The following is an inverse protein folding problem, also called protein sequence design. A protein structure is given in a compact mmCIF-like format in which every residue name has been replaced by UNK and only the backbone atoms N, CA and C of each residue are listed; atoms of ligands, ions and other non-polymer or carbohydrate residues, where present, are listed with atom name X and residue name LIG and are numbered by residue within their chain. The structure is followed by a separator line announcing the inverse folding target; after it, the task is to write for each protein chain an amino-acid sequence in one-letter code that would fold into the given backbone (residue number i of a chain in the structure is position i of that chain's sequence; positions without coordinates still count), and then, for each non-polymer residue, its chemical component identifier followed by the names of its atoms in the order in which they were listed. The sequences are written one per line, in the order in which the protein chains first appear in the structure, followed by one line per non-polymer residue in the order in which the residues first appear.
data_IF_758349359308
#
_entry.id   IF_758349359308
#
_cell.length_a   1.000
_cell.length_b   1.000
_cell.length_c   1.000
_cell.angle_alpha   90.00
_cell.angle_beta   90.00
_cell.angle_gamma   90.00
#
_symmetry.space_group_name_H-M   'P 1'
#
loop_
_entity.id
_entity.type
_entity.pdbx_description
1 polymer ?
#
# COMPACT_ATOMS: atom_id res chain seq x y z
N UNK A 1 -6.61 -26.63 -0.64
CA UNK A 1 -7.54 -25.70 0.14
C UNK A 1 -8.84 -26.80 0.03
N UNK A 2 -9.84 -26.78 1.06
CA UNK A 2 -11.33 -27.25 0.97
C UNK A 2 -11.89 -26.02 1.69
N UNK A 3 -13.18 -25.90 1.11
CA UNK A 3 -14.22 -25.08 1.59
C UNK A 3 -15.28 -25.92 2.03
N UNK A 4 -15.30 -26.01 3.83
CA UNK A 4 -16.78 -26.49 4.30
C UNK A 4 -17.81 -25.36 4.24
N UNK A 5 -18.92 -25.80 3.16
CA UNK A 5 -19.87 -24.62 3.05
C UNK A 5 -20.80 -25.07 4.25
N UNK A 6 -21.06 -25.69 4.86
CA UNK A 6 -21.67 -26.18 6.33
C UNK A 6 -21.08 -25.68 7.33
N UNK A 7 -19.66 -25.47 7.32
CA UNK A 7 -19.06 -24.29 8.63
C UNK A 7 -18.67 -23.04 8.39
N UNK A 8 -18.82 -22.78 6.89
CA UNK A 8 -18.48 -21.71 6.51
C UNK A 8 -16.71 -21.69 6.74
N UNK A 9 -15.83 -22.35 6.69
CA UNK A 9 -14.67 -22.43 6.94
C UNK A 9 -13.67 -22.84 6.11
N UNK A 10 -12.61 -21.99 5.75
CA UNK A 10 -11.70 -22.74 4.80
C UNK A 10 -10.58 -23.52 5.56
N UNK A 11 -10.59 -24.71 5.22
CA UNK A 11 -9.93 -25.80 5.59
C UNK A 11 -8.82 -26.60 4.90
N UNK A 12 -7.43 -26.64 5.23
CA UNK A 12 -6.28 -27.56 5.10
C UNK A 12 -6.74 -29.06 5.55
N UNK A 13 -6.89 -29.89 4.44
CA UNK A 13 -7.02 -31.03 5.38
C UNK A 13 -5.93 -32.64 4.79
N UNK A 14 -5.77 -33.67 5.47
CA UNK A 14 -4.81 -34.33 5.46
C UNK A 14 -3.53 -34.09 4.84
N UNK A 15 -2.71 -32.89 5.98
CA UNK A 15 -1.81 -32.30 6.25
C UNK A 15 -0.76 -33.66 6.79
N UNK A 16 0.25 -34.00 5.52
CA UNK A 16 1.38 -34.93 5.51
C UNK A 16 2.49 -34.04 6.60
N UNK A 17 2.95 -35.22 7.56
CA UNK A 17 4.40 -34.60 8.40
C UNK A 17 5.59 -33.69 7.22
N UNK A 18 5.50 -33.91 5.90
CA UNK A 18 5.97 -32.40 4.97
C UNK A 18 5.50 -31.20 5.31
N UNK A 19 3.81 -31.12 4.91
CA UNK A 19 3.49 -29.73 5.03
C UNK A 19 3.78 -29.43 6.18
N UNK A 20 3.49 -30.17 7.35
CA UNK A 20 4.04 -29.54 9.31
C UNK A 20 5.44 -29.07 8.91
N UNK A 21 6.24 -29.27 8.15
CA UNK A 21 7.60 -28.85 8.42
C UNK A 21 8.06 -27.35 7.49
N UNK A 22 7.33 -27.37 6.70
CA UNK A 22 7.26 -25.83 5.72
C UNK A 22 6.42 -24.94 6.27
N UNK A 23 6.81 -23.54 6.44
CA UNK A 23 6.25 -22.54 6.77
C UNK A 23 5.13 -21.82 6.01
N UNK A 24 4.11 -22.51 6.53
CA UNK A 24 2.36 -22.29 5.47
C UNK A 24 2.35 -21.30 6.41
N UNK A 25 1.17 -20.02 5.20
CA UNK A 25 0.52 -19.42 6.09
C UNK A 25 -0.56 -18.97 5.33
N UNK A 26 -1.85 -18.91 5.89
CA UNK A 26 -3.24 -18.42 5.16
C UNK A 26 -3.19 -16.86 5.12
N UNK A 27 -2.97 -16.63 3.42
CA UNK A 27 -2.68 -15.65 2.96
C UNK A 27 -3.75 -14.57 2.92
N UNK A 28 -4.73 -13.59 3.13
CA UNK A 28 -5.81 -12.93 3.56
C UNK A 28 -6.07 -12.02 1.93
N UNK A 29 -6.66 -12.62 1.18
CA UNK A 29 -7.04 -11.93 -0.10
C UNK A 29 -6.90 -9.85 0.03
N UNK A 30 -5.80 -9.27 -0.88
CA UNK A 30 -5.88 -7.92 -1.26
C UNK A 30 -7.65 -7.82 -1.36
N UNK A 31 -7.84 -6.38 -0.40
CA UNK A 31 -9.57 -5.62 -0.38
C UNK A 31 -9.34 -5.02 -1.97
N UNK A 32 -9.80 -5.60 -2.60
CA UNK A 32 -9.68 -4.30 -4.12
C UNK A 32 -11.12 -3.81 -3.96
N UNK A 33 -10.92 -2.28 -3.19
CA UNK A 33 -11.49 -1.09 -3.32
C UNK A 33 -10.99 -0.05 -3.48
N UNK A 34 -11.28 0.40 -4.14
CA UNK A 34 -10.33 1.51 -4.82
C UNK A 34 -9.72 2.98 -4.35
N UNK A 35 -8.68 2.34 -3.66
CA UNK A 35 -7.53 3.26 -3.02
C UNK A 35 -6.23 2.23 -2.59
N UNK A 36 -5.42 1.79 -3.28
CA UNK A 36 -4.08 1.25 -2.87
C UNK A 36 -3.73 0.89 -1.50
N UNK A 37 -3.91 2.43 -0.81
CA UNK A 37 -3.11 3.14 0.12
C UNK A 37 -3.25 3.24 1.34
N UNK A 38 -4.95 3.82 1.30
CA UNK A 38 -5.76 4.01 2.24
C UNK A 38 -6.24 2.89 3.36
N UNK A 39 -6.56 2.05 3.13
CA UNK A 39 -7.36 1.33 3.71
C UNK A 39 -7.29 0.40 5.01
N UNK A 40 -5.54 0.26 4.70
CA UNK A 40 -5.03 -0.76 5.87
C UNK A 40 -4.46 0.55 7.47
N UNK A 41 -4.26 1.57 6.76
CA UNK A 41 -4.22 2.69 7.85
C UNK A 41 -5.23 3.14 8.40
N UNK A 42 -6.24 2.51 7.59
CA UNK A 42 -7.70 2.94 8.57
C UNK A 42 -8.07 1.54 9.22
N UNK A 43 -7.43 1.11 9.46
CA UNK A 43 -7.50 0.06 10.12
C UNK A 43 -6.67 0.04 11.23
N UNK A 44 -5.82 0.61 11.63
CA UNK A 44 -4.89 1.38 12.58
C UNK A 44 -5.46 1.39 13.77
N UNK A 45 -4.87 0.72 14.92
CA UNK A 45 -5.57 0.59 16.25
C UNK A 45 -7.11 -0.14 16.47
N UNK A 46 -7.18 -1.13 15.22
CA UNK A 46 -8.69 -1.32 15.28
C UNK A 46 -8.31 -3.26 15.22
N UNK A 47 -9.17 -4.03 16.02
CA UNK A 47 -8.82 -5.16 15.58
C UNK A 47 -9.16 -6.56 14.39
N UNK A 48 -8.11 -7.18 14.48
CA UNK A 48 -8.35 -8.40 13.19
C UNK A 48 -8.70 -9.83 14.14
N UNK A 49 -10.03 -10.04 13.75
CA UNK A 49 -10.31 -11.05 14.78
C UNK A 49 -10.64 -12.50 13.40
N UNK A 50 -10.43 -13.83 14.28
CA UNK A 50 -10.84 -14.50 13.41
C UNK A 50 -10.96 -15.96 14.21
N UNK A 51 -11.34 -17.11 13.33
CA UNK A 51 -11.71 -18.30 14.03
C UNK A 51 -10.87 -19.51 13.96
N UNK A 52 -10.19 -20.24 14.53
CA UNK A 52 -9.55 -21.20 14.35
C UNK A 52 -9.50 -22.65 14.57
N UNK A 53 -9.89 -23.75 13.96
CA UNK A 53 -9.80 -25.02 14.40
C UNK A 53 -9.24 -25.76 13.85
N UNK A 54 -8.78 -26.72 14.90
CA UNK A 54 -7.66 -27.94 14.04
C UNK A 54 -8.19 -29.14 14.97
N UNK A 55 -8.02 -29.93 14.09
CA UNK A 55 -7.96 -31.61 14.93
C UNK A 55 -6.40 -32.53 14.91
N UNK A 56 -6.46 -32.81 15.67
CA UNK A 56 -5.17 -33.68 16.32
C UNK A 56 -5.69 -35.20 15.22
N UNK A 57 -3.79 -35.30 14.58
CA UNK A 57 -4.00 -36.71 14.52
C UNK A 57 -3.93 -37.79 15.68
N UNK A 58 -3.88 -39.69 15.71
CA UNK A 58 -3.45 -40.07 17.02
C UNK A 58 -2.10 -39.48 17.76
N UNK A 59 -2.20 -39.50 18.65
CA UNK A 59 -0.99 -38.82 19.61
C UNK A 59 -1.30 -37.98 20.48
N UNK A 60 -0.21 -38.06 21.27
CA UNK A 60 -0.20 -36.29 22.57
C UNK A 60 0.27 -35.46 21.51
N UNK A 61 -0.80 -34.02 21.98
CA UNK A 61 -0.65 -32.89 21.44
C UNK A 61 0.80 -32.54 21.64
N UNK A 62 1.56 -32.24 20.69
CA UNK A 62 3.01 -30.97 20.17
C UNK A 62 2.90 -29.84 20.30
N UNK A 63 2.40 -29.10 20.71
CA UNK A 63 1.41 -27.60 20.49
C UNK A 63 2.91 -26.77 19.83
N UNK A 64 3.23 -25.84 19.09
CA UNK A 64 3.92 -24.73 18.32
C UNK A 64 3.61 -23.87 18.30
N UNK A 65 4.84 -22.95 19.04
CA UNK A 65 4.57 -21.42 19.28
C UNK A 65 5.16 -20.75 17.51
N UNK A 66 4.55 -20.41 17.01
CA UNK A 66 4.59 -19.52 16.02
C UNK A 66 4.28 -18.23 16.10
N UNK A 67 4.49 -16.87 15.20
CA UNK A 67 3.69 -15.66 15.27
C UNK A 67 2.27 -16.19 14.73
N UNK A 68 1.59 -15.86 14.85
CA UNK A 68 0.05 -15.86 14.67
C UNK A 68 -0.44 -15.16 13.57
N UNK A 69 0.26 -13.58 13.44
CA UNK A 69 0.18 -12.85 12.47
C UNK A 69 1.24 -11.75 11.79
N UNK A 70 2.22 -12.17 10.18
CA UNK A 70 2.77 -11.73 10.03
C UNK A 70 2.41 -10.74 8.98
N UNK A 71 2.55 -9.49 8.82
CA UNK A 71 2.75 -8.23 7.91
C UNK A 71 3.64 -8.40 7.13
N UNK A 72 3.54 -8.42 5.61
CA UNK A 72 5.09 -7.91 4.67
C UNK A 72 4.16 -6.50 4.04
N UNK A 73 5.12 -5.33 4.30
CA UNK A 73 4.48 -4.13 3.88
C UNK A 73 6.31 -3.34 3.71
N UNK A 74 6.21 -2.39 2.97
CA UNK A 74 7.52 -1.25 2.94
C UNK A 74 8.53 -2.18 3.10
N UNK A 75 9.04 -3.04 2.88
CA UNK A 75 10.36 -4.49 2.64
C UNK A 75 11.00 -4.66 4.41
N UNK A 76 9.67 -4.76 4.74
CA UNK A 76 9.64 -5.41 6.56
C UNK A 76 8.66 -6.08 6.71
N UNK A 77 9.12 -7.00 7.65
CA UNK A 77 7.68 -7.97 7.85
C UNK A 77 7.62 -8.24 9.34
N UNK A 78 6.63 -7.83 9.89
CA UNK A 78 6.50 -7.32 11.20
C UNK A 78 5.60 -9.14 11.54
N UNK A 79 5.75 -9.42 12.61
CA UNK A 79 4.95 -10.64 13.61
C UNK A 79 4.66 -10.24 14.75
N UNK A 80 3.12 -10.44 14.63
CA UNK A 80 2.29 -10.62 15.85
C UNK A 80 2.14 -11.56 16.48
N UNK A 81 2.47 -11.69 18.02
CA UNK A 81 2.58 -12.59 18.74
C UNK A 81 1.32 -12.31 19.74
N UNK A 82 -0.29 -13.33 20.24
CA UNK A 82 -0.56 -12.84 21.19
C UNK A 82 -0.23 -12.99 22.18
N UNK A 83 -0.43 -11.48 23.09
CA UNK A 83 0.20 -11.58 24.09
C UNK A 83 -0.53 -12.26 25.15
N UNK A 84 -0.04 -12.85 26.24
CA UNK A 84 -0.51 -13.31 27.21
C UNK A 84 -1.34 -12.53 28.44
N UNK A 85 -0.68 -11.15 27.97
CA UNK A 85 -1.95 -10.17 28.39
C UNK A 85 -2.22 -9.32 27.58
N UNK A 86 -3.31 -7.89 27.41
CA UNK A 86 -3.63 -7.00 26.92
C UNK A 86 -2.91 -6.35 27.21
N UNK A 87 -1.82 -5.66 26.01
CA UNK A 87 -0.77 -4.60 26.23
C UNK A 87 -2.06 -3.63 24.97
N UNK A 88 -1.89 -2.29 25.30
CA UNK A 88 -2.51 -1.51 24.25
C UNK A 88 -1.65 -1.25 22.55
N UNK A 89 -0.43 -1.70 22.84
CA UNK A 89 0.14 -1.41 21.41
C UNK A 89 1.43 -2.21 21.08
N UNK A 90 1.60 -3.50 21.65
CA UNK A 90 2.80 -3.58 22.04
C UNK A 90 2.86 -5.14 21.51
N UNK A 91 2.50 -6.38 20.73
CA UNK A 91 2.86 -7.49 20.45
C UNK A 91 3.56 -7.56 19.13
N UNK A 92 3.69 -6.29 18.96
CA UNK A 92 4.25 -6.41 16.82
C UNK A 92 5.69 -6.65 17.32
N UNK A 93 6.09 -6.95 16.76
CA UNK A 93 7.62 -7.76 16.74
C UNK A 93 8.61 -7.71 15.54
N UNK A 94 9.80 -7.10 15.17
CA UNK A 94 10.67 -7.42 14.00
C UNK A 94 10.86 -9.23 13.74
N UNK A 95 11.62 -9.59 12.98
CA UNK A 95 12.55 -10.68 12.57
C UNK A 95 13.39 -10.74 13.78
N UNK A 96 14.15 -9.91 14.10
CA UNK A 96 15.28 -9.45 15.18
C UNK A 96 15.00 -9.61 16.47
N UNK A 97 13.94 -9.99 16.82
CA UNK A 97 12.63 -9.89 17.72
C UNK A 97 12.59 -8.24 18.50
N UNK A 98 13.05 -7.01 17.87
CA UNK A 98 12.74 -5.58 18.47
C UNK A 98 11.64 -5.21 18.62
N UNK A 99 10.75 -4.82 19.39
CA UNK A 99 9.75 -3.81 19.23
C UNK A 99 9.41 -3.40 17.95
N UNK A 100 8.44 -3.34 17.50
CA UNK A 100 7.87 -2.27 16.27
C UNK A 100 7.64 -1.11 16.73
N UNK A 101 7.74 0.41 15.78
CA UNK A 101 7.57 1.30 16.68
C UNK A 101 5.94 1.95 15.82
N UNK A 102 5.28 2.41 16.69
CA UNK A 102 4.18 3.57 16.28
C UNK A 102 4.10 3.78 14.37
N UNK A 103 5.65 4.14 14.66
CA UNK A 103 6.03 4.68 12.73
C UNK A 103 5.82 3.72 12.15
N UNK A 104 6.99 2.75 12.22
CA UNK A 104 7.32 1.51 12.15
C UNK A 104 6.37 0.76 11.51
N UNK A 105 4.95 0.27 11.66
CA UNK A 105 3.85 -0.39 12.01
C UNK A 105 3.13 0.23 10.95
N UNK A 106 3.01 2.17 11.24
CA UNK A 106 2.14 2.77 10.27
C UNK A 106 2.91 2.94 8.53
N UNK A 107 4.41 2.37 8.64
CA UNK A 107 4.81 2.74 6.91
C UNK A 107 4.73 1.30 6.65
N UNK A 108 4.85 -0.16 7.43
CA UNK A 108 4.32 -1.17 6.95
C UNK A 108 2.81 -1.30 6.52
N UNK A 109 1.79 -0.58 7.21
CA UNK A 109 0.63 -0.73 6.56
C UNK A 109 0.41 0.28 5.47
N UNK A 110 0.66 1.40 5.12
CA UNK A 110 1.08 2.15 4.28
C UNK A 110 1.40 1.68 2.72
N UNK A 111 1.96 0.78 2.48
CA UNK A 111 2.34 -0.12 1.51
C UNK A 111 2.59 -1.95 1.67
N UNK A 112 1.27 -1.71 1.72
CA UNK A 112 1.02 -3.59 3.07
C UNK A 112 1.05 -4.35 1.47
N UNK A 113 1.88 -5.58 1.45
CA UNK A 113 2.10 -6.47 0.50
C UNK A 113 1.12 -7.96 0.60
N UNK A 114 1.15 -7.97 2.13
CA UNK A 114 0.64 -9.62 2.30
C UNK A 114 -0.11 -9.42 4.21
N UNK A 115 -1.14 -9.80 4.41
CA UNK A 115 -1.24 -10.27 5.67
C UNK A 115 -1.36 -11.95 6.02
N UNK A 116 -0.49 -12.28 6.70
CA UNK A 116 -0.66 -13.95 6.85
C UNK A 116 -0.99 -14.81 8.21
N UNK A 117 -1.86 -14.97 8.12
CA UNK A 117 -2.10 -16.39 9.57
C UNK A 117 -1.44 -17.13 9.66
N UNK A 118 -0.94 -17.86 10.76
CA UNK A 118 -0.36 -19.04 10.87
C UNK A 118 -1.35 -20.11 10.52
N UNK A 119 -0.95 -21.19 9.63
CA UNK A 119 -1.71 -23.06 9.20
C UNK A 119 -1.09 -23.58 10.75
N UNK A 120 0.13 -23.22 11.36
CA UNK A 120 0.34 -24.35 12.50
C UNK A 120 0.30 -24.18 13.61
N UNK A 121 -0.29 -24.69 14.45
CA UNK A 121 -0.48 -24.39 16.13
C UNK A 121 0.18 -26.25 16.47
N UNK A 122 0.08 -27.24 15.75
CA UNK A 122 0.14 -28.43 16.64
C UNK A 122 1.03 -29.57 15.87
N UNK A 123 2.30 -29.74 15.73
CA UNK A 123 3.04 -30.57 15.41
C UNK A 123 2.43 -32.26 15.20
N UNK A 124 0.90 -32.29 15.28
CA UNK A 124 0.68 -33.61 15.37
C UNK A 124 -1.13 -33.31 14.56
N UNK A 125 -0.98 -32.01 14.09
CA UNK A 125 -2.26 -32.13 13.51
C UNK A 125 -2.93 -32.46 12.16
N UNK A 126 -3.63 -33.05 11.68
CA UNK A 126 -4.45 -33.39 10.80
C UNK A 126 -5.06 -32.41 9.72
N UNK A 127 -5.46 -31.47 10.46
CA UNK A 127 -6.81 -30.80 9.65
C UNK A 127 -6.50 -29.34 10.79
N UNK A 128 -6.72 -28.39 9.73
CA UNK A 128 -6.47 -26.94 10.24
C UNK A 128 -7.81 -25.88 9.60
N UNK A 129 -8.61 -25.26 9.98
CA UNK A 129 -9.66 -24.46 9.70
C UNK A 129 -9.74 -23.11 10.20
N UNK A 130 -10.06 -21.79 9.15
CA UNK A 130 -9.85 -20.84 9.36
C UNK A 130 -11.51 -20.18 9.00
N UNK A 131 -11.80 -19.40 9.85
CA UNK A 131 -13.42 -18.80 9.58
C UNK A 131 -13.52 -17.70 10.85
N UNK A 132 -14.42 -16.94 10.64
CA UNK A 132 -14.95 -15.44 10.89
C UNK A 132 -13.89 -14.76 10.75
N UNK A 133 -13.34 -14.26 9.54
CA UNK A 133 -12.23 -13.58 9.68
C UNK A 133 -12.81 -11.97 9.21
N UNK A 134 -12.71 -11.12 10.30
CA UNK A 134 -13.14 -9.76 10.07
C UNK A 134 -12.21 -8.92 11.18
N UNK A 135 -12.13 -7.65 10.01
CA UNK A 135 -11.19 -6.63 10.83
C UNK A 135 -11.81 -5.64 10.90
N UNK A 136 -11.48 -4.53 11.74
CA UNK A 136 -12.19 -3.27 12.12
C UNK A 136 -11.68 -2.17 11.10
N UNK A 137 -12.66 -1.56 10.86
CA UNK A 137 -11.66 -0.31 9.44
C UNK A 137 -12.79 0.77 10.07
N UNK A 138 -12.08 2.32 9.68
CA UNK A 138 -12.98 3.36 9.99
C UNK A 138 -13.53 3.49 8.83
N UNK A 139 -14.49 4.48 8.84
CA UNK A 139 -15.24 5.69 7.95
C UNK A 139 -15.04 7.02 8.17
N UNK A 140 -15.67 7.61 7.44
CA UNK A 140 -15.59 9.29 7.52
C UNK A 140 -16.96 9.33 7.84
N UNK A 141 -17.89 8.45 7.75
CA UNK A 141 -19.44 8.67 8.10
C UNK A 141 -19.55 8.49 9.67
N UNK A 142 -20.59 9.12 10.31
CA UNK A 142 -20.90 9.51 11.71
C UNK A 142 -21.82 8.11 12.04
N UNK A 143 -20.88 7.07 12.78
CA UNK A 143 -21.31 5.56 13.04
C UNK A 143 -21.91 6.13 14.98
N UNK A 144 -22.66 5.12 15.19
CA UNK A 144 -23.18 5.11 16.79
C UNK A 144 -21.76 4.28 17.65
N UNK A 145 -20.78 3.81 16.74
CA UNK A 145 -19.45 3.04 17.00
C UNK A 145 -19.01 3.51 17.70
N UNK A 146 -18.81 5.21 18.05
CA UNK A 146 -17.60 5.98 18.28
C UNK A 146 -16.77 7.08 17.48
N UNK A 147 -15.98 7.34 18.43
CA UNK A 147 -14.85 8.31 16.99
C UNK A 147 -13.52 7.35 17.06
N UNK A 148 -12.58 7.11 15.97
CA UNK A 148 -11.64 5.63 15.98
C UNK A 148 -10.42 7.05 16.66
N UNK A 149 -10.03 7.23 17.99
CA UNK A 149 -8.89 7.86 18.38
C UNK A 149 -7.13 7.63 17.65
N UNK A 150 -7.55 6.44 17.38
CA UNK A 150 -6.09 6.23 16.79
C UNK A 150 -5.59 6.41 15.45
N UNK A 151 -6.75 6.36 14.79
CA UNK A 151 -6.86 6.83 13.08
C UNK A 151 -7.19 8.65 12.83
N UNK A 152 -6.18 9.16 12.37
CA UNK A 152 -5.88 10.80 12.63
C UNK A 152 -6.70 10.98 10.99
N UNK A 153 -7.37 12.36 10.86
CA UNK A 153 -7.55 12.93 9.88
C UNK A 153 -6.90 14.06 9.35
N UNK A 154 -5.72 14.01 8.70
CA UNK A 154 -4.85 14.95 8.63
C UNK A 154 -5.12 16.08 8.14
N UNK A 155 -4.87 17.45 8.40
CA UNK A 155 -5.02 18.54 7.63
C UNK A 155 -3.68 18.93 6.44
N UNK A 156 -3.66 18.51 5.33
CA UNK A 156 -2.93 18.05 4.65
C UNK A 156 -2.22 19.75 4.14
N UNK A 157 -0.96 19.88 4.21
CA UNK A 157 -0.49 20.98 3.90
C UNK A 157 -0.40 21.03 1.97
N UNK A 158 0.05 22.12 1.41
CA UNK A 158 -0.35 22.24 0.00
C UNK A 158 0.53 21.18 -0.86
N UNK A 159 -0.22 20.77 -1.72
CA UNK A 159 0.22 20.09 -2.32
C UNK A 159 0.22 18.08 -1.82
N UNK A 160 -0.49 18.12 -0.78
CA UNK A 160 -0.67 16.55 -0.35
C UNK A 160 -2.66 16.21 -0.65
N UNK A 161 -2.37 15.41 -0.27
CA UNK A 161 -3.98 14.86 -0.56
C UNK A 161 -4.11 13.92 -0.05
N UNK A 162 -5.34 13.22 0.62
CA UNK A 162 -5.49 12.07 1.49
C UNK A 162 -5.48 12.28 2.83
N UNK A 163 -6.69 11.21 3.52
CA UNK A 163 -6.75 11.01 4.92
C UNK A 163 -5.54 11.23 5.57
N UNK A 164 -4.53 10.59 5.62
CA UNK A 164 -3.03 10.79 5.73
C UNK A 164 -2.07 11.54 5.47
N UNK A 165 -2.62 12.55 4.08
CA UNK A 165 -2.23 13.62 3.61
C UNK A 165 -0.80 12.59 2.62
N UNK A 166 -1.14 11.48 2.67
CA UNK A 166 0.09 10.26 1.81
C UNK A 166 -0.09 10.18 0.02
N UNK A 167 -1.08 11.10 -0.05
CA UNK A 167 -1.22 11.23 -1.80
C UNK A 167 -0.64 12.59 -1.90
N UNK A 168 -0.16 12.94 -3.37
CA UNK A 168 0.12 14.03 -3.42
C UNK A 168 -1.61 14.71 -4.32
N UNK A 169 -1.53 16.04 -3.90
CA UNK A 169 -2.08 16.48 -5.16
C UNK A 169 -2.37 17.14 -6.53
N UNK A 170 -3.29 17.02 -7.22
CA UNK A 170 -3.14 16.99 -8.52
C UNK A 170 -2.29 17.98 -8.73
N UNK A 171 -1.58 17.81 -9.51
CA UNK A 171 -0.14 18.53 -10.35
C UNK A 171 0.68 18.08 -9.44
N UNK A 172 0.80 17.37 -8.89
CA UNK A 172 2.26 17.47 -7.31
C UNK A 172 2.73 15.91 -8.10
N UNK A 173 4.58 15.74 -7.82
CA UNK A 173 4.89 14.46 -7.97
C UNK A 173 5.41 14.34 -6.54
N UNK A 174 5.67 12.94 -6.12
CA UNK A 174 6.35 12.24 -5.26
C UNK A 174 8.25 12.55 -5.47
N UNK A 175 8.90 13.32 -4.72
CA UNK A 175 10.33 13.55 -5.03
C UNK A 175 11.42 13.20 -4.11
N UNK A 176 12.06 11.89 -4.09
CA UNK A 176 12.64 11.38 -3.64
C UNK A 176 13.37 12.40 -2.44
N UNK A 177 13.36 12.20 -1.24
CA UNK A 177 13.60 13.20 0.06
C UNK A 177 12.60 13.48 1.34
N UNK A 178 13.03 13.88 2.12
CA UNK A 178 12.11 14.58 3.68
C UNK A 178 12.07 12.77 4.48
N UNK A 179 11.23 13.27 5.38
CA UNK A 179 11.05 11.70 6.05
C UNK A 179 9.46 10.88 5.26
N UNK A 180 9.69 9.85 5.76
CA UNK A 180 8.84 8.84 5.17
C UNK A 180 8.86 7.88 3.90
N UNK A 181 7.96 9.27 2.75
CA UNK A 181 7.53 8.95 1.63
C UNK A 181 7.85 9.55 0.44
N UNK A 182 8.85 10.91 0.71
CA UNK A 182 9.40 11.66 -0.21
C UNK A 182 8.52 13.04 0.06
N UNK A 183 8.85 14.01 -0.90
CA UNK A 183 7.95 15.16 -0.75
C UNK A 183 7.69 15.45 -2.00
N UNK A 184 5.89 15.70 -1.56
CA UNK A 184 5.24 16.43 -2.99
C UNK A 184 5.55 17.29 -3.27
N UNK A 185 6.41 17.89 -4.65
CA UNK A 185 6.57 18.91 -5.11
C UNK A 185 5.89 19.28 -7.04
N UNK A 186 5.76 20.27 -6.88
CA UNK A 186 4.90 20.61 -7.90
C UNK A 186 5.21 20.12 -9.52
N UNK A 187 4.54 19.66 -10.28
CA UNK A 187 5.01 19.62 -11.58
C UNK A 187 5.79 20.94 -12.51
N UNK A 188 7.09 20.18 -13.31
CA UNK A 188 7.73 21.22 -13.51
C UNK A 188 7.59 21.07 -15.06
N UNK A 189 6.35 21.43 -15.59
CA UNK A 189 6.35 21.50 -17.06
C UNK A 189 6.24 22.69 -17.76
N UNK A 190 7.09 23.52 -17.35
CA UNK A 190 7.42 25.37 -17.84
C UNK A 190 6.23 25.75 -18.56
N UNK A 191 5.03 25.93 -17.64
CA UNK A 191 3.69 26.26 -17.83
C UNK A 191 3.13 25.87 -18.83
N UNK A 192 3.73 24.68 -19.98
CA UNK A 192 2.71 24.03 -20.76
C UNK A 192 1.80 23.23 -20.87
N UNK A 193 1.30 22.49 -18.90
CA UNK A 193 0.70 21.63 -18.45
C UNK A 193 0.79 22.04 -16.80
N UNK A 194 -0.51 21.76 -16.13
CA UNK A 194 -0.60 21.78 -15.26
C UNK A 194 -0.62 19.91 -14.46
N UNK A 195 -0.94 19.04 -15.07
CA UNK A 195 -0.76 17.64 -14.38
C UNK A 195 0.55 17.23 -15.14
N UNK A 196 1.08 16.15 -13.97
CA UNK A 196 2.27 15.50 -14.50
C UNK A 196 1.91 14.41 -13.94
N UNK A 197 2.64 12.84 -14.11
CA UNK A 197 2.05 11.30 -13.74
C UNK A 197 2.96 11.72 -12.48
N UNK A 198 2.41 11.28 -11.60
CA UNK A 198 3.11 11.30 -10.19
C UNK A 198 4.45 10.02 -10.29
N UNK A 199 4.16 9.68 -10.99
CA UNK A 199 5.09 8.32 -10.47
C UNK A 199 7.09 8.91 -11.68
N UNK A 200 7.03 8.91 -12.62
CA UNK A 200 7.61 9.07 -13.70
C UNK A 200 8.06 11.08 -13.53
N UNK A 201 6.84 11.72 -13.26
CA UNK A 201 7.27 12.74 -13.33
C UNK A 201 6.65 13.77 -14.40
N UNK A 202 6.29 13.11 -15.55
CA UNK A 202 6.38 13.44 -16.74
C UNK A 202 4.65 14.34 -16.93
N UNK A 203 5.26 15.03 -18.05
CA UNK A 203 4.20 16.27 -17.74
C UNK A 203 3.43 15.03 -18.68
N UNK A 204 1.85 15.49 -18.29
CA UNK A 204 0.54 15.09 -19.26
C UNK A 204 -0.09 16.16 -20.06
N UNK A 205 -0.15 15.56 -21.51
CA UNK A 205 -1.03 16.90 -22.53
C UNK A 205 -0.66 18.42 -22.70
N UNK A 206 0.84 18.34 -22.98
CA UNK A 206 1.56 19.28 -22.91
C UNK A 206 0.85 19.87 -24.27
N UNK A 207 0.49 21.44 -23.40
CA UNK A 207 -0.29 22.22 -24.46
C UNK A 207 0.91 23.47 -25.55
N UNK A 208 0.31 24.18 -26.12
CA UNK A 208 1.02 25.44 -26.75
C UNK A 208 2.24 24.45 -27.66
N UNK A 209 1.65 23.65 -28.37
CA UNK A 209 2.52 22.75 -29.36
C UNK A 209 3.98 22.29 -29.12
N UNK A 210 3.94 22.12 -27.60
CA UNK A 210 5.16 21.73 -27.01
C UNK A 210 4.93 20.18 -26.86
N UNK A 211 6.02 19.57 -26.52
CA UNK A 211 6.37 17.80 -26.72
C UNK A 211 7.57 17.69 -25.49
N UNK A 212 7.52 16.51 -25.00
CA UNK A 212 8.81 16.22 -24.04
C UNK A 212 8.36 15.74 -22.88
N UNK A 213 9.32 15.03 -21.96
CA UNK A 213 8.88 14.67 -20.76
C UNK A 213 8.59 15.63 -19.98
N UNK A 214 8.96 16.92 -20.05
CA UNK A 214 8.40 18.46 -19.56
C UNK A 214 8.10 19.34 -20.19
N UNK A 215 7.30 19.15 -21.38
CA UNK A 215 7.02 20.45 -22.41
C UNK A 215 7.92 21.32 -22.46
N UNK A 216 9.43 20.38 -22.71
CA UNK A 216 10.48 21.45 -22.78
C UNK A 216 10.79 21.08 -24.36
N UNK A 217 10.09 21.09 -25.49
CA UNK A 217 10.52 21.08 -26.97
C UNK A 217 9.06 21.57 -27.58
N UNK A 218 9.39 22.06 -29.00
CA UNK A 218 8.35 22.22 -29.71
C UNK A 218 7.96 20.66 -30.97
N UNK A 219 6.95 20.83 -30.87
CA UNK A 219 6.22 19.73 -32.06
C UNK A 219 6.71 19.79 -33.03
N UNK A 220 6.95 19.14 -34.07
CA UNK A 220 7.33 18.93 -35.43
C UNK A 220 6.25 19.86 -35.86
N UNK A 221 6.94 20.65 -36.92
CA UNK A 221 6.46 21.90 -37.60
C UNK A 221 6.04 23.34 -37.04
N UNK A 222 7.02 22.84 -35.35
CA UNK A 222 7.10 24.50 -34.73
C UNK A 222 8.58 24.82 -34.22
N UNK A 223 8.36 25.58 -34.18
CA UNK A 223 10.05 26.20 -33.59
C UNK A 223 9.97 27.69 -32.73
N UNK A 224 10.83 27.66 -31.93
CA UNK A 224 11.01 28.45 -30.59
C UNK A 224 11.84 27.93 -29.48
N UNK A 225 11.55 28.80 -28.62
CA UNK A 225 11.79 27.89 -27.36
C UNK A 225 10.55 27.82 -25.82
N UNK A 226 10.76 26.55 -26.27
CA UNK A 226 9.56 26.02 -25.43
C UNK A 226 9.66 25.80 -23.77
N UNK A 227 10.80 26.61 -23.60
CA UNK A 227 11.12 26.71 -22.10
C UNK A 227 10.23 27.64 -21.47
N UNK A 228 9.87 29.11 -21.99
CA UNK A 228 9.01 29.73 -21.81
C UNK A 228 7.69 29.29 -21.61
N UNK A 229 7.15 29.76 -20.18
CA UNK A 229 5.82 29.84 -20.00
C UNK A 229 4.45 30.43 -20.84
N UNK A 230 4.79 30.69 -22.05
CA UNK A 230 3.96 31.52 -22.97
C UNK A 230 2.93 30.75 -24.57
N UNK A 231 2.31 30.47 -24.42
CA UNK A 231 1.19 30.35 -25.78
C UNK A 231 2.15 30.50 -27.05
N UNK A 232 2.86 31.41 -27.43
CA UNK A 232 3.60 31.45 -27.93
C UNK A 232 5.26 30.65 -28.23
N UNK A 233 5.47 30.24 -27.09
CA UNK A 233 7.04 29.59 -27.18
C UNK A 233 7.21 29.11 -28.66
N UNK A 234 6.17 28.13 -28.89
CA UNK A 234 6.05 27.38 -29.98
C UNK A 234 5.29 27.90 -30.94
N UNK A 235 6.10 28.18 -32.29
CA UNK A 235 5.37 28.84 -33.39
C UNK A 235 5.26 28.29 -34.48
N UNK A 236 4.14 28.22 -35.76
CA UNK A 236 4.53 27.47 -36.76
C UNK A 236 5.85 27.94 -37.19
N UNK A 237 6.36 26.92 -38.27
CA UNK A 237 7.00 26.99 -39.23
C UNK A 237 6.66 27.51 -40.47
N UNK A 238 7.58 28.90 -40.45
CA UNK A 238 7.38 29.51 -42.08
C UNK A 238 7.43 28.88 -43.40
N UNK A 239 6.22 28.15 -43.78
CA UNK A 239 5.84 27.31 -44.69
C UNK A 239 5.76 27.93 -45.93
N UNK A 240 6.21 27.88 -47.04
CA UNK A 240 7.30 27.33 -47.60
C UNK A 240 8.42 28.11 -46.96
N UNK A 241 9.93 27.50 -46.41
CA UNK A 241 10.85 27.56 -45.83
C UNK A 241 11.39 28.73 -47.62
N UNK A 242 11.76 29.48 -47.00
CA UNK A 242 12.86 30.73 -48.20
C UNK A 242 14.23 30.87 -47.87
N UNK A 243 14.67 30.15 -46.99
CA UNK A 243 16.23 29.66 -46.96
C UNK A 243 16.68 28.40 -46.73
N UNK A 244 17.40 27.97 -47.58
CA UNK A 244 17.80 26.71 -47.76
C UNK A 244 18.68 26.39 -46.53
N UNK A 245 18.78 24.86 -45.85
CA UNK A 245 19.17 24.42 -44.41
C UNK A 245 20.74 24.67 -44.93
N UNK A 246 21.52 25.50 -44.05
CA UNK A 246 22.88 25.83 -43.85
C UNK A 246 23.68 24.27 -44.01
N UNK A 247 23.99 23.59 -44.18
CA UNK A 247 24.76 22.69 -44.34
C UNK A 247 26.13 22.66 -43.66
#
# INVERSE_FOLDING_TARGET
MHIDRSAQEFQLVDLSRRFLMHDSFWTLPKHNQRSPLSLQVDSYGGSLQYTVRYHLSRGQSEPVRKPDVILVGNGQKLLYRLPAHPEPFGSWQKESGASVSREELLLALQSLEAIMIQTMYDNRMATVGLSNIVMDTTTTEVTSLGVAHHVEECRCPVGYSGLSCEQCEPHFKRVPGGSYLGICSGCSCHGHSTSCDPFSGYCLNCQHNTEGPRCDKCKLGFFGDATQATPAACRPCPCPYTEAPRR
#
